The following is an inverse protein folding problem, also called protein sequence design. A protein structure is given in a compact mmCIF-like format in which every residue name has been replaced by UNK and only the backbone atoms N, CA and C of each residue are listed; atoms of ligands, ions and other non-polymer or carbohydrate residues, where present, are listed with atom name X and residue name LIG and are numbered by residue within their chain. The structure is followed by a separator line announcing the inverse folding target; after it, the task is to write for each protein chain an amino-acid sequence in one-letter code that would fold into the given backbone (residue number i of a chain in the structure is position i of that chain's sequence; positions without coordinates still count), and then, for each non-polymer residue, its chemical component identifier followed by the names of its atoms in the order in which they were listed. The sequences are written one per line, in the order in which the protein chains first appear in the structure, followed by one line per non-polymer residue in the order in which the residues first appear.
data_IF_179062631830
#
_entry.id   IF_179062631830
#
_cell.length_a   1.000
_cell.length_b   1.000
_cell.length_c   1.000
_cell.angle_alpha   90.00
_cell.angle_beta   90.00
_cell.angle_gamma   90.00
#
_symmetry.space_group_name_H-M   'P 1'
#
loop_
_entity.id
_entity.type
_entity.pdbx_description
1 polymer ?
#
# COMPACT_ATOMS: atom_id res chain seq x y z
N UNK A 1 -15.28 -17.24 2.35
CA UNK A 1 -14.21 -16.38 2.67
C UNK A 1 -14.08 -15.21 1.47
N UNK A 2 -14.15 -14.11 1.22
CA UNK A 2 -14.56 -13.62 0.38
C UNK A 2 -12.68 -13.12 0.43
N UNK A 3 -12.53 -13.69 -0.84
CA UNK A 3 -11.16 -13.54 -1.31
C UNK A 3 -10.79 -12.05 -1.96
N UNK A 4 -11.43 -11.48 -1.92
CA UNK A 4 -11.36 -9.68 -2.87
C UNK A 4 -12.19 -9.24 -1.34
N UNK A 5 -11.68 -8.20 -1.18
CA UNK A 5 -12.50 -7.08 -0.51
C UNK A 5 -12.59 -5.63 -1.78
N UNK A 6 -13.50 -6.07 -2.25
CA UNK A 6 -13.43 -5.91 -3.70
C UNK A 6 -13.03 -4.49 -3.65
N UNK A 7 -14.09 -3.31 -2.80
CA UNK A 7 -13.57 -1.86 -2.63
C UNK A 7 -11.96 -1.54 -2.66
N UNK A 8 -11.21 -2.47 -1.80
CA UNK A 8 -9.95 -1.96 -1.21
C UNK A 8 -8.85 -2.56 -2.65
N UNK A 9 -9.44 -3.57 -3.44
CA UNK A 9 -8.61 -4.15 -4.36
C UNK A 9 -8.95 -3.33 -5.64
N UNK A 10 -9.88 -2.92 -6.19
CA UNK A 10 -10.12 -1.65 -7.13
C UNK A 10 -9.71 -0.23 -6.84
N UNK A 11 -9.71 0.30 -5.45
CA UNK A 11 -8.79 1.51 -5.07
C UNK A 11 -7.50 1.16 -5.72
N UNK A 12 -6.41 0.41 -5.40
CA UNK A 12 -5.14 -0.51 -5.14
C UNK A 12 -5.16 -0.54 -7.04
N UNK A 13 -5.48 -0.95 -7.39
CA UNK A 13 -5.79 -1.64 -8.93
C UNK A 13 -6.08 -0.34 -10.09
N UNK A 14 -6.69 0.38 -9.67
CA UNK A 14 -6.99 1.68 -10.62
C UNK A 14 -5.85 2.84 -10.11
N UNK A 15 -4.94 2.72 -8.16
CA UNK A 15 -4.08 3.89 -8.48
C UNK A 15 -2.82 3.16 -9.21
N UNK A 16 -2.40 2.29 -9.15
CA UNK A 16 -1.20 1.67 -9.14
C UNK A 16 -1.36 1.50 -10.85
N UNK A 17 -2.77 1.30 -11.33
CA UNK A 17 -3.08 1.21 -12.95
C UNK A 17 -2.57 2.77 -13.75
N UNK A 18 -2.76 3.74 -12.80
CA UNK A 18 -3.08 5.64 -13.72
C UNK A 18 -1.34 5.90 -13.15
N UNK A 19 -0.82 4.95 -12.21
CA UNK A 19 0.71 5.28 -11.67
C UNK A 19 1.78 4.66 -13.12
N UNK A 20 1.59 4.11 -13.44
CA UNK A 20 2.01 2.98 -13.89
C UNK A 20 1.69 4.01 -15.74
N UNK A 21 0.70 3.90 -16.23
CA UNK A 21 0.28 4.81 -17.39
C UNK A 21 1.35 6.05 -17.35
N UNK A 22 1.72 6.71 -15.61
CA UNK A 22 1.83 8.16 -16.08
C UNK A 22 3.25 8.01 -15.81
N UNK A 23 3.95 6.76 -15.53
CA UNK A 23 5.27 6.09 -15.94
C UNK A 23 5.63 6.16 -16.85
N UNK A 24 4.83 5.51 -17.81
CA UNK A 24 4.77 5.34 -19.50
C UNK A 24 5.11 6.88 -20.05
N UNK A 25 3.93 7.50 -19.58
CA UNK A 25 4.10 8.67 -20.37
C UNK A 25 5.62 9.54 -20.12
N UNK A 26 5.96 9.42 -19.13
CA UNK A 26 7.10 10.32 -18.15
C UNK A 26 8.45 9.70 -18.64
N UNK A 27 8.23 8.56 -19.22
CA UNK A 27 9.37 8.17 -19.87
C UNK A 27 9.19 8.23 -21.07
N UNK A 28 8.40 8.05 -21.93
CA UNK A 28 8.42 8.80 -23.48
C UNK A 28 8.44 10.33 -23.64
N UNK A 29 8.43 11.21 -22.93
CA UNK A 29 8.46 12.59 -22.74
C UNK A 29 9.99 13.30 -22.43
N UNK A 30 11.05 11.75 -21.82
CA UNK A 30 11.87 12.05 -21.41
C UNK A 30 13.01 11.45 -22.64
N UNK A 31 14.11 12.58 -22.81
CA UNK A 31 14.94 11.72 -23.89
C UNK A 31 16.08 10.80 -23.08
N UNK A 32 16.09 9.45 -23.01
CA UNK A 32 16.78 9.00 -22.45
C UNK A 32 18.03 8.38 -23.36
N UNK A 33 19.16 8.19 -23.31
CA UNK A 33 19.90 7.88 -23.99
C UNK A 33 20.68 6.42 -23.70
N UNK A 34 20.01 5.95 -24.83
CA UNK A 34 20.53 4.30 -24.80
C UNK A 34 20.55 3.26 -23.86
N UNK A 35 20.59 1.95 -23.88
CA UNK A 35 19.83 0.97 -22.92
C UNK A 35 20.05 1.17 -21.89
N UNK A 36 21.17 1.43 -21.37
CA UNK A 36 21.73 1.05 -19.81
C UNK A 36 20.60 2.11 -19.10
N UNK A 37 20.81 3.45 -19.09
CA UNK A 37 19.79 4.49 -19.17
C UNK A 37 18.65 4.03 -19.25
N UNK A 38 17.90 3.75 -20.66
CA UNK A 38 16.70 3.26 -20.54
C UNK A 38 16.08 2.46 -19.34
N UNK A 39 16.79 1.25 -19.44
CA UNK A 39 16.59 0.30 -18.47
C UNK A 39 16.38 0.94 -16.55
N UNK A 40 17.42 1.85 -16.14
CA UNK A 40 17.66 2.10 -15.40
C UNK A 40 16.56 3.44 -14.89
N UNK A 41 16.43 4.23 -15.89
CA UNK A 41 15.15 5.33 -15.72
C UNK A 41 14.16 5.09 -16.19
N UNK A 42 13.99 3.92 -16.53
CA UNK A 42 12.72 3.41 -16.69
C UNK A 42 12.01 2.43 -15.73
N UNK A 43 12.92 1.49 -15.07
CA UNK A 43 12.90 1.00 -14.10
C UNK A 43 12.96 2.18 -12.69
N UNK A 44 13.61 2.99 -12.60
CA UNK A 44 13.27 4.55 -11.83
C UNK A 44 12.00 4.75 -11.46
N UNK A 45 11.28 5.50 -12.82
CA UNK A 45 9.94 6.09 -12.71
C UNK A 45 8.57 4.92 -12.66
N UNK A 46 9.09 3.62 -13.16
CA UNK A 46 8.13 2.54 -12.82
C UNK A 46 7.88 2.05 -10.91
N UNK A 47 9.26 1.94 -10.41
CA UNK A 47 9.08 2.01 -9.19
C UNK A 47 8.89 2.83 -8.34
N UNK A 48 9.34 4.37 -8.87
CA UNK A 48 8.80 5.33 -7.64
C UNK A 48 7.27 5.66 -7.94
N UNK A 49 7.01 5.73 -9.20
CA UNK A 49 5.17 6.21 -9.17
C UNK A 49 4.29 5.36 -8.81
N UNK A 50 4.40 3.99 -9.10
CA UNK A 50 3.62 2.80 -9.02
C UNK A 50 3.59 3.09 -7.29
N UNK A 51 5.03 2.35 -6.67
CA UNK A 51 4.84 2.31 -5.64
C UNK A 51 4.02 3.37 -4.34
N UNK A 52 4.56 5.34 -4.84
CA UNK A 52 3.99 6.21 -4.51
C UNK A 52 2.25 5.97 -4.67
N UNK A 53 2.16 5.60 -5.70
CA UNK A 53 0.64 6.04 -6.32
C UNK A 53 -0.58 4.84 -5.22
N UNK A 54 0.36 3.61 -5.10
CA UNK A 54 -0.33 3.06 -3.91
C UNK A 54 -0.62 3.07 -2.65
N UNK A 55 0.69 3.77 -2.55
CA UNK A 55 0.54 4.35 -0.81
C UNK A 55 -0.58 5.46 -0.97
N UNK A 56 -0.80 6.21 -2.01
CA UNK A 56 -1.87 6.95 -1.61
C UNK A 56 -3.26 6.56 -1.99
N UNK A 57 -3.29 5.60 -2.46
CA UNK A 57 -4.47 4.92 -2.82
C UNK A 57 -4.63 4.34 -1.19
N UNK A 58 -3.56 3.67 -0.36
CA UNK A 58 -4.12 3.27 0.85
C UNK A 58 -4.11 4.11 1.87
N UNK A 59 -3.76 5.69 2.02
CA UNK A 59 -4.23 6.60 2.33
C UNK A 59 -5.46 6.84 2.35
N UNK A 60 -5.77 6.85 0.86
CA UNK A 60 -7.11 7.28 0.32
C UNK A 60 -8.73 6.38 1.29
N UNK A 61 -7.54 5.12 0.83
CA UNK A 61 -8.81 3.92 1.34
C UNK A 61 -9.15 4.23 2.96
N UNK A 62 -7.80 4.25 3.74
CA UNK A 62 -7.89 4.51 4.89
C UNK A 62 -8.41 5.68 5.90
N UNK A 63 -7.76 6.64 5.43
CA UNK A 63 -8.49 8.08 5.79
C UNK A 63 -8.92 9.12 5.14
N UNK A 64 -8.95 8.88 3.93
CA UNK A 64 -9.88 10.06 2.92
C UNK A 64 -9.05 11.01 2.50
N UNK A 65 -7.93 11.19 3.13
CA UNK A 65 -6.79 12.20 3.11
C UNK A 65 -5.60 11.47 2.08
N UNK A 66 -4.84 12.50 1.81
CA UNK A 66 -2.87 12.43 1.54
C UNK A 66 -2.12 11.81 2.34
N UNK A 67 -1.32 11.41 2.29
CA UNK A 67 0.03 11.02 3.19
C UNK A 67 1.00 12.76 3.10
N UNK A 68 1.44 12.19 4.21
CA UNK A 68 2.01 13.47 5.05
C UNK A 68 3.48 13.77 3.73
N UNK A 69 3.61 15.04 3.41
CA UNK A 69 4.67 15.12 2.49
C UNK A 69 6.02 14.23 2.57
N UNK A 70 6.39 14.12 3.13
CA UNK A 70 7.86 13.88 3.92
C UNK A 70 8.01 11.98 3.68
N UNK A 71 6.48 11.70 3.64
CA UNK A 71 6.39 10.06 3.47
C UNK A 71 6.17 10.15 1.87
N UNK A 72 5.27 10.82 1.33
CA UNK A 72 5.34 10.39 -0.04
C UNK A 72 6.80 11.08 -1.17
N UNK A 73 7.78 11.93 -0.40
CA UNK A 73 9.16 11.93 -0.75
C UNK A 73 10.24 10.95 -0.69
N UNK A 74 9.83 10.41 0.92
CA UNK A 74 11.05 9.27 0.57
C UNK A 74 10.62 7.77 -0.32
N UNK A 75 9.29 7.87 -0.39
CA UNK A 75 8.45 7.07 -1.12
C UNK A 75 9.11 6.86 -2.31
N UNK A 76 8.88 8.16 -3.02
CA UNK A 76 9.37 8.76 -4.54
C UNK A 76 10.66 8.20 -4.54
N UNK A 77 11.59 9.19 -3.90
CA UNK A 77 13.07 8.82 -3.97
C UNK A 77 13.61 7.43 -3.75
N UNK A 78 13.07 6.58 -2.67
CA UNK A 78 13.67 5.16 -2.86
C UNK A 78 13.22 4.54 -3.83
N UNK A 79 12.00 4.20 -4.66
CA UNK A 79 11.49 3.97 -6.03
C UNK A 79 12.61 4.57 -6.96
N UNK A 80 12.76 5.66 -7.19
CA UNK A 80 13.85 5.83 -7.78
C UNK A 80 15.00 5.24 -7.72
N UNK A 81 15.40 5.46 -6.86
CA UNK A 81 17.19 4.58 -6.67
C UNK A 81 16.63 2.88 -6.53
N UNK A 82 15.73 2.04 -5.85
CA UNK A 82 15.78 0.97 -6.04
C UNK A 82 15.07 0.70 -7.60
N UNK A 83 14.44 1.37 -8.18
CA UNK A 83 13.90 0.84 -9.59
C UNK A 83 15.49 1.20 -10.39
N UNK A 84 16.44 2.32 -10.21
CA UNK A 84 16.91 2.71 -11.44
C UNK A 84 18.08 1.51 -10.85
N UNK A 85 18.54 0.91 -9.97
CA UNK A 85 19.28 0.03 -9.31
C UNK A 85 18.90 -1.36 -10.22
N UNK A 86 17.79 -1.31 -10.27
CA UNK A 86 17.28 -2.88 -10.50
C UNK A 86 17.10 -2.71 -12.03
N UNK A 87 17.30 -1.76 -12.80
CA UNK A 87 16.95 -1.71 -13.84
C UNK A 87 18.31 -1.66 -14.96
N UNK A 88 19.60 -1.02 -14.14
CA UNK A 88 20.54 -1.69 -14.00
C UNK A 88 21.08 -2.76 -13.86
N UNK A 89 21.16 -3.45 -12.96
CA UNK A 89 21.66 -4.75 -12.79
C UNK A 89 20.81 -5.70 -13.98
N UNK A 90 19.32 -5.97 -14.37
CA UNK A 90 18.55 -6.23 -15.51
C UNK A 90 19.40 -6.31 -16.82
N UNK A 91 20.03 -4.73 -17.05
CA UNK A 91 20.95 -4.49 -17.94
C UNK A 91 22.26 -5.39 -18.11
N UNK A 92 22.93 -5.87 -17.22
CA UNK A 92 24.01 -6.00 -17.35
C UNK A 92 23.63 -7.64 -17.24
N UNK A 93 22.57 -8.17 -16.38
CA UNK A 93 22.05 -9.82 -17.22
C UNK A 93 21.97 -9.76 -18.57
N UNK A 94 21.21 -8.90 -19.10
CA UNK A 94 21.12 -9.07 -20.36
C UNK A 94 22.03 -8.93 -21.78
N UNK A 95 23.09 -8.31 -21.12
CA UNK A 95 23.94 -8.25 -21.95
C UNK A 95 25.19 -8.86 -21.86
N UNK A 96 25.10 -9.47 -20.73
CA UNK A 96 26.42 -10.86 -20.44
C UNK A 96 25.64 -12.08 -21.06
N UNK A 97 24.79 -12.44 -21.67
CA UNK A 97 23.97 -13.23 -22.93
C UNK A 97 22.76 -12.73 -23.44
N UNK A 98 22.97 -12.79 -24.63
CA UNK A 98 22.13 -12.48 -26.06
C UNK A 98 20.84 -13.04 -26.13
N UNK A 99 21.11 -14.63 -25.75
CA UNK A 99 20.05 -15.54 -25.60
C UNK A 99 18.83 -15.10 -24.96
N UNK A 100 19.47 -14.49 -23.49
CA UNK A 100 18.31 -13.85 -22.57
C UNK A 100 17.54 -12.44 -22.80
N UNK A 101 17.87 -12.18 -24.24
CA UNK A 101 17.30 -10.80 -24.52
C UNK A 101 15.98 -10.59 -23.85
N UNK A 102 14.85 -12.30 -24.63
CA UNK A 102 13.32 -12.18 -24.15
C UNK A 102 13.37 -12.92 -22.46
N UNK A 103 13.95 -13.23 -22.23
CA UNK A 103 13.40 -13.78 -20.54
C UNK A 103 13.97 -13.04 -19.50
N UNK A 104 15.49 -11.97 -20.43
CA UNK A 104 16.14 -11.37 -19.48
C UNK A 104 14.73 -9.98 -18.90
N UNK A 105 14.07 -9.90 -20.33
CA UNK A 105 13.50 -8.93 -20.04
C UNK A 105 11.80 -9.44 -19.21
N UNK A 106 11.92 -10.21 -19.26
CA UNK A 106 10.33 -10.85 -18.29
C UNK A 106 10.90 -10.69 -17.01
N UNK A 107 11.97 -11.69 -16.44
CA UNK A 107 12.90 -11.05 -15.16
C UNK A 107 12.96 -9.94 -15.04
N UNK A 108 13.56 -8.95 -15.48
CA UNK A 108 13.98 -7.65 -15.61
C UNK A 108 12.22 -6.93 -14.98
N UNK A 109 11.34 -7.25 -15.49
CA UNK A 109 10.30 -6.75 -15.39
C UNK A 109 9.32 -6.97 -14.00
N UNK A 110 9.71 -8.81 -13.34
CA UNK A 110 9.51 -9.22 -12.19
C UNK A 110 9.95 -8.80 -11.47
N UNK A 111 11.47 -8.04 -11.32
CA UNK A 111 12.32 -7.98 -10.30
C UNK A 111 11.79 -5.92 -9.90
N UNK A 112 11.98 -5.74 -11.38
CA UNK A 112 11.33 -4.06 -10.97
C UNK A 112 9.87 -4.09 -10.14
N UNK A 113 9.11 -5.27 -10.69
CA UNK A 113 7.64 -5.10 -9.97
C UNK A 113 8.16 -5.84 -8.25
N UNK A 114 9.18 -6.67 -8.18
CA UNK A 114 9.76 -6.98 -6.81
C UNK A 114 9.82 -6.03 -5.99
N UNK A 115 10.57 -5.14 -6.69
CA UNK A 115 10.80 -3.55 -5.95
C UNK A 115 9.75 -2.63 -5.51
N UNK A 116 9.08 -2.62 -6.23
CA UNK A 116 7.63 -2.10 -6.25
C UNK A 116 6.97 -2.75 -4.77
N UNK A 117 6.95 -3.92 -4.81
CA UNK A 117 6.21 -4.68 -3.81
C UNK A 117 6.85 -4.45 -2.91
N UNK A 118 8.38 -4.61 -2.33
CA UNK A 118 8.83 -4.44 -1.53
C UNK A 118 8.73 -2.92 -0.38
N UNK A 119 8.76 -1.65 -1.47
CA UNK A 119 8.66 -0.14 -1.64
C UNK A 119 7.48 -0.35 -0.31
N UNK A 120 5.87 -0.66 -1.46
CA UNK A 120 4.80 -1.00 -1.15
C UNK A 120 4.38 -1.28 0.93
N UNK A 121 5.55 -2.71 0.63
CA UNK A 121 5.34 -3.38 2.04
C UNK A 121 5.77 -2.71 3.19
N UNK A 122 6.44 -1.65 3.22
CA UNK A 122 7.14 -0.65 4.00
C UNK A 122 5.70 0.40 4.79
N UNK A 123 4.73 0.78 3.60
CA UNK A 123 4.32 1.36 3.87
C UNK A 123 2.14 1.27 4.07
N UNK A 124 2.08 -0.15 3.77
CA UNK A 124 0.66 -0.97 4.38
C UNK A 124 1.28 -1.27 5.95
N UNK A 125 -0.09 -1.40 6.51
CA UNK A 125 0.34 -2.06 8.08
C UNK A 125 0.57 -2.96 7.92
N UNK A 126 1.23 -3.56 8.45
CA UNK A 126 1.69 -5.01 8.98
C UNK A 126 1.34 -5.55 7.54
N UNK A 127 1.59 -5.56 6.43
CA UNK A 127 1.97 -5.98 5.10
C UNK A 127 3.25 -6.56 5.05
N UNK A 128 3.52 -8.27 4.81
CA UNK A 128 4.74 -9.25 4.50
C UNK A 128 5.51 -8.82 3.74
N UNK A 129 6.29 -8.39 3.93
CA UNK A 129 7.41 -8.05 2.68
C UNK A 129 7.79 -9.17 1.77
N UNK A 130 7.88 -10.08 1.93
CA UNK A 130 7.99 -11.38 0.90
C UNK A 130 6.50 -11.67 -0.10
N UNK A 131 5.54 -11.13 0.58
CA UNK A 131 4.43 -11.64 -0.17
C UNK A 131 4.20 -10.36 -1.07
N UNK A 132 4.43 -8.92 -0.65
CA UNK A 132 4.40 -7.90 -1.47
C UNK A 132 5.41 -7.72 -2.30
N UNK A 133 7.03 -8.74 -2.01
CA UNK A 133 7.59 -8.68 -3.46
C UNK A 133 7.22 -9.79 -4.58
N UNK A 134 6.25 -10.95 -3.82
CA UNK A 134 5.95 -11.31 -5.09
C UNK A 134 4.75 -11.01 -5.23
N UNK A 135 3.87 -10.09 -4.96
CA UNK A 135 2.87 -9.83 -5.43
C UNK A 135 3.50 -9.06 -6.91
N UNK A 136 4.02 -8.05 -6.71
CA UNK A 136 4.97 -7.17 -7.23
C UNK A 136 6.02 -7.96 -8.36
N UNK A 137 6.59 -8.81 -8.04
CA UNK A 137 7.31 -9.93 -9.35
C UNK A 137 5.83 -10.56 -10.62
N UNK A 138 4.49 -10.74 -9.69
CA UNK A 138 3.69 -11.12 -10.92
C UNK A 138 3.46 -10.20 -11.44
N UNK A 139 3.14 -9.13 -11.19
CA UNK A 139 2.49 -8.21 -11.57
C UNK A 139 3.39 -7.27 -12.88
N UNK A 140 5.22 -7.30 -12.44
CA UNK A 140 5.88 -7.10 -13.43
C UNK A 140 5.69 -8.39 -14.64
N UNK A 141 5.83 -9.08 -14.50
CA UNK A 141 5.70 -10.49 -15.29
C UNK A 141 4.53 -10.49 -16.25
N UNK A 142 3.32 -10.02 -15.49
CA UNK A 142 1.81 -10.08 -16.47
C UNK A 142 2.56 -8.85 -17.17
N UNK A 143 2.46 -7.50 -17.05
CA UNK A 143 2.63 -6.42 -17.91
C UNK A 143 3.56 -6.70 -18.79
N UNK A 144 4.53 -7.28 -18.56
CA UNK A 144 5.78 -8.10 -19.25
C UNK A 144 5.28 -8.34 -20.77
N UNK A 145 4.06 -9.35 -20.17
CA UNK A 145 3.62 -10.55 -21.31
C UNK A 145 2.41 -9.80 -21.97
N UNK A 146 1.94 -8.99 -21.42
CA UNK A 146 0.85 -8.06 -22.15
C UNK A 146 1.44 -7.09 -23.14
N UNK A 147 2.32 -6.12 -23.18
CA UNK A 147 3.54 -5.60 -23.69
C UNK A 147 3.29 -6.69 -25.02
N UNK A 148 4.00 -7.54 -24.64
CA UNK A 148 4.40 -8.94 -25.75
C UNK A 148 3.01 -9.31 -26.75
N UNK A 149 1.96 -8.58 -26.31
CA UNK A 149 1.13 -9.09 -26.83
C UNK A 149 0.34 -8.47 -27.85
N UNK A 150 1.10 -7.31 -28.44
CA UNK A 150 1.08 -5.86 -29.03
C UNK A 150 0.11 -5.03 -28.71
N UNK A 151 -0.33 -4.83 -27.67
CA UNK A 151 -0.67 -4.08 -26.59
C UNK A 151 -0.14 -2.51 -26.49
N UNK A 152 1.36 -2.89 -26.63
CA UNK A 152 2.10 -1.43 -26.56
C UNK A 152 2.87 -1.23 -24.98
N UNK A 153 4.03 -0.55 -25.11
CA UNK A 153 4.58 -0.56 -23.94
C UNK A 153 4.16 0.66 -22.79
N UNK A 154 2.82 1.42 -22.95
CA UNK A 154 2.40 2.52 -22.17
C UNK A 154 1.43 1.31 -21.47
N UNK A 155 0.60 0.29 -22.10
CA UNK A 155 -0.84 -0.77 -21.73
C UNK A 155 0.33 -1.61 -20.94
N UNK A 156 1.15 -2.36 -21.25
CA UNK A 156 2.04 -3.05 -20.71
C UNK A 156 2.22 -2.53 -18.97
N UNK A 157 3.05 -1.41 -19.06
CA UNK A 157 3.14 -0.48 -17.65
C UNK A 157 1.69 -0.18 -16.75
N UNK A 158 0.77 0.55 -17.36
CA UNK A 158 -0.42 0.45 -16.68
C UNK A 158 -1.17 -0.96 -16.38
N UNK A 159 -0.40 -2.04 -16.76
CA UNK A 159 -1.36 -3.37 -16.48
C UNK A 159 -0.38 -3.68 -15.35
N UNK A 160 0.98 -3.54 -15.28
CA UNK A 160 2.07 -3.57 -13.98
C UNK A 160 1.44 -3.33 -12.95
N UNK A 161 1.21 -2.03 -12.95
CA UNK A 161 0.74 -1.20 -12.05
C UNK A 161 -0.40 -1.56 -11.21
N UNK A 162 -1.58 -1.89 -12.19
CA UNK A 162 -2.65 -2.30 -11.90
C UNK A 162 -2.48 -3.70 -11.27
N UNK A 163 -1.99 -4.91 -11.23
CA UNK A 163 -2.03 -5.94 -11.18
C UNK A 163 -1.31 -6.11 -9.83
N UNK A 164 0.05 -5.72 -9.70
CA UNK A 164 0.29 -5.03 -8.43
C UNK A 164 -0.21 -4.40 -7.38
N UNK A 165 -1.04 -3.62 -7.68
CA UNK A 165 -2.19 -3.22 -6.73
C UNK A 165 -3.10 -4.57 -6.35
N UNK A 166 -3.84 -4.66 -7.32
CA UNK A 166 -4.54 -5.82 -6.96
C UNK A 166 -4.20 -7.30 -6.03
N UNK A 167 -2.84 -7.21 -6.68
CA UNK A 167 -2.31 -8.80 -6.08
C UNK A 167 -2.11 -8.27 -4.62
N UNK A 168 -1.30 -7.38 -4.67
CA UNK A 168 -0.95 -7.01 -3.33
C UNK A 168 -1.98 -6.34 -2.11
N UNK A 169 -3.70 -5.97 -2.39
CA UNK A 169 -4.75 -5.81 -1.61
C UNK A 169 -5.26 -7.43 -1.53
N UNK A 170 -5.34 -8.67 -2.24
CA UNK A 170 -5.75 -9.36 -2.34
C UNK A 170 -4.95 -10.43 -1.55
N UNK A 171 -3.41 -10.33 -1.42
CA UNK A 171 -2.53 -11.05 -0.55
C UNK A 171 -2.52 -10.73 0.74
N UNK A 172 -2.92 -9.00 0.66
CA UNK A 172 -3.21 -8.73 2.44
C UNK A 172 -4.34 -9.34 2.82
N UNK A 173 -5.33 -9.62 2.01
CA UNK A 173 -6.75 -9.99 2.61
C UNK A 173 -6.35 -11.92 2.62
N UNK A 174 -6.13 -12.10 2.12
CA UNK A 174 -5.65 -14.09 2.28
C UNK A 174 -4.82 -14.10 3.38
N UNK A 175 -3.93 -13.84 3.71
CA UNK A 175 -2.92 -13.91 4.63
C UNK A 175 -2.62 -12.97 5.83
N UNK A 176 -3.80 -12.38 6.11
CA UNK A 176 -3.89 -11.67 7.57
C UNK A 176 -4.18 -12.64 9.07
N UNK A 177 -3.29 -12.77 9.67
CA UNK A 177 -3.27 -12.93 11.03
C UNK A 177 -4.94 -12.94 11.81
N UNK A 178 -4.90 -12.24 11.57
CA UNK A 178 -6.31 -10.92 12.12
C UNK A 178 -6.37 -9.42 12.15
N UNK A 179 -7.73 -8.67 11.85
CA UNK A 179 -8.08 -7.82 11.60
C UNK A 179 -8.55 -6.97 12.34
N UNK A 180 -9.00 -5.66 11.93
CA UNK A 180 -9.95 -4.77 12.58
C UNK A 180 -10.85 -4.49 11.90
N UNK A 181 -12.41 -4.32 11.69
CA UNK A 181 -13.23 -3.38 11.56
C UNK A 181 -13.15 -1.78 11.88
N UNK A 182 -13.02 -0.98 10.95
CA UNK A 182 -12.95 0.56 11.16
C UNK A 182 -14.19 1.04 10.83
N UNK A 183 -14.58 1.73 11.74
CA UNK A 183 -15.97 2.81 11.22
C UNK A 183 -15.15 4.18 12.05
N UNK A 184 -15.45 4.90 10.92
CA UNK A 184 -15.15 6.35 11.44
C UNK A 184 -15.98 7.19 11.48
N UNK A 185 -16.98 8.03 11.90
CA UNK A 185 -17.56 8.79 12.09
C UNK A 185 -18.04 10.31 12.05
N UNK A 186 -18.54 11.09 11.47
CA UNK A 186 -18.64 12.50 11.31
C UNK A 186 -18.58 13.05 12.91
N UNK A 187 -19.37 12.48 13.67
CA UNK A 187 -19.18 13.21 15.29
C UNK A 187 -19.16 12.44 16.30
N UNK A 188 -18.63 13.07 17.61
CA UNK A 188 -18.11 12.01 18.62
C UNK A 188 -19.33 10.74 18.51
N UNK A 189 -18.79 9.86 19.40
CA UNK A 189 -20.03 8.54 19.27
C UNK A 189 -20.03 8.96 21.33
N UNK A 190 -21.65 9.47 21.52
CA UNK A 190 -22.12 8.92 23.00
C UNK A 190 -22.05 8.06 23.45
N UNK A 191 -21.34 7.38 24.30
CA UNK A 191 -21.81 5.66 24.62
C UNK A 191 -23.42 5.81 25.71
N UNK A 192 -24.16 6.54 25.57
CA UNK A 192 -25.46 6.81 26.28
C UNK A 192 -27.04 7.19 25.41
N UNK A 193 -26.59 7.17 24.43
CA UNK A 193 -28.05 8.31 23.66
C UNK A 193 -28.02 7.56 22.08
N UNK A 194 -28.63 8.49 21.37
CA UNK A 194 -29.12 8.09 19.92
C UNK A 194 -28.09 9.07 18.91
N UNK A 195 -26.99 8.78 18.92
CA UNK A 195 -25.79 8.74 17.84
C UNK A 195 -26.65 9.52 16.74
N UNK A 196 -26.58 10.28 16.22
CA UNK A 196 -26.89 10.91 14.59
C UNK A 196 -25.67 10.72 13.99
N UNK A 197 -24.68 10.29 14.55
CA UNK A 197 -23.65 10.42 13.92
C UNK A 197 -23.69 9.63 12.46
N UNK A 198 -23.70 9.87 11.17
CA UNK A 198 -22.91 8.92 10.20
C UNK A 198 -21.91 8.32 9.81
N UNK A 199 -21.78 7.25 9.40
CA UNK A 199 -20.36 6.87 9.15
C UNK A 199 -19.64 7.49 7.84
N UNK A 200 -18.13 8.21 7.74
CA UNK A 200 -17.91 8.85 7.06
C UNK A 200 -17.05 7.88 6.28
N UNK A 201 -16.44 7.21 6.87
CA UNK A 201 -15.69 5.58 6.58
C UNK A 201 -15.60 4.59 6.62
N UNK A 202 -15.22 3.74 6.35
CA UNK A 202 -15.47 1.87 6.63
C UNK A 202 -14.48 1.62 6.03
N UNK A 203 -13.51 0.65 6.59
CA UNK A 203 -12.50 0.34 6.33
C UNK A 203 -11.90 -1.37 7.42
N UNK A 204 -10.89 -1.85 6.52
CA UNK A 204 -9.99 -2.80 7.14
C UNK A 204 -8.82 -2.73 7.46
N UNK A 205 -8.08 -3.02 8.77
CA UNK A 205 -7.16 -2.79 8.76
C UNK A 205 -6.48 -4.39 9.60
N UNK A 206 -5.22 -4.69 8.81
CA UNK A 206 -4.66 -5.93 9.23
C UNK A 206 -3.47 -5.95 10.40
N UNK A 207 -4.06 -6.57 11.19
CA UNK A 207 -3.28 -6.81 12.88
C UNK A 207 -1.69 -7.67 12.64
N UNK A 208 -0.89 -7.62 13.15
CA UNK A 208 0.45 -8.09 13.11
C UNK A 208 1.31 -7.67 14.18
N UNK A 209 3.09 -7.31 13.91
CA UNK A 209 3.90 -7.52 14.55
C UNK A 209 3.85 -6.00 15.04
N UNK A 210 3.55 -4.85 14.22
CA UNK A 210 3.71 -3.70 14.06
C UNK A 210 2.53 -3.17 14.99
N UNK A 211 2.05 -2.49 15.75
CA UNK A 211 1.18 -1.79 16.75
C UNK A 211 0.22 -0.97 15.31
N UNK A 212 -0.66 -0.73 15.47
CA UNK A 212 -1.62 0.43 15.01
C UNK A 212 -2.11 1.15 15.78
N UNK A 213 -1.46 2.31 15.31
CA UNK A 213 -1.72 3.63 15.54
C UNK A 213 -3.11 4.86 15.65
N UNK A 214 -3.18 4.71 16.48
CA UNK A 214 -4.95 5.77 16.78
C UNK A 214 -4.78 7.19 16.86
N UNK A 215 -4.80 8.08 16.16
CA UNK A 215 -5.20 9.85 16.70
C UNK A 215 -5.34 10.51 15.91
N UNK A 216 -4.83 11.83 15.82
CA UNK A 216 -5.10 12.96 14.90
C UNK A 216 -4.35 13.23 13.98
N UNK A 217 -3.38 12.80 13.92
CA UNK A 217 -2.12 13.16 12.60
C UNK A 217 -2.47 12.36 11.75
N UNK A 218 -1.78 13.35 10.43
CA UNK A 218 -1.57 12.10 9.28
C UNK A 218 -1.19 11.17 9.13
N UNK A 219 -0.08 10.75 9.95
CA UNK A 219 0.39 9.48 10.08
C UNK A 219 0.00 8.35 10.53
N UNK A 220 -0.97 8.69 11.20
CA UNK A 220 -1.93 7.65 12.01
C UNK A 220 -2.63 6.65 10.72
N UNK A 221 -2.57 5.23 11.66
CA UNK A 221 -3.24 4.34 10.63
C UNK A 221 -4.84 4.53 10.85
N UNK A 222 -5.39 4.93 12.13
CA UNK A 222 -6.72 4.89 12.52
C UNK A 222 -6.64 6.52 12.21
N UNK A 223 -7.01 7.95 11.75
CA UNK A 223 -7.09 8.85 11.84
C UNK A 223 -8.78 9.36 12.30
N UNK A 224 -8.53 9.84 13.72
CA UNK A 224 -9.87 10.45 14.14
C UNK A 224 -9.62 11.65 13.91
N UNK A 225 -11.38 12.23 13.33
CA UNK A 225 -11.69 13.38 12.99
C UNK A 225 -12.11 14.37 13.46
N UNK A 226 -13.11 13.98 14.90
CA UNK A 226 -13.36 14.59 15.95
C UNK A 226 -12.40 16.27 15.99
N UNK A 227 -13.07 17.41 16.15
CA UNK A 227 -12.67 18.25 17.06
C UNK A 227 -12.63 18.29 18.20
N UNK A 228 -11.36 17.33 19.04
CA UNK A 228 -11.25 18.12 20.51
C UNK A 228 -10.33 18.91 20.67
N UNK A 229 -10.87 19.04 22.08
CA UNK A 229 -9.41 20.58 22.79
C UNK A 229 -8.24 20.30 23.10
N UNK A 230 -6.84 20.12 22.62
CA UNK A 230 -5.84 20.19 23.35
C UNK A 230 -5.99 18.61 22.79
N UNK A 231 -5.14 18.33 21.66
CA UNK A 231 -5.45 16.95 20.83
C UNK A 231 -4.11 15.98 21.00
N UNK A 232 -3.69 15.25 21.96
CA UNK A 232 -2.51 14.42 22.30
C UNK A 232 -2.18 14.22 20.54
N UNK A 233 -1.12 14.27 19.79
CA UNK A 233 -0.99 13.47 18.15
C UNK A 233 -1.67 12.18 18.25
N UNK A 234 -1.16 11.03 19.52
CA UNK A 234 -1.50 9.86 19.61
C UNK A 234 -2.62 9.66 20.70
N UNK A 235 -3.39 8.75 20.86
CA UNK A 235 -4.53 8.70 21.87
C UNK A 235 -4.54 7.22 22.17
N UNK A 236 -4.36 5.80 21.21
CA UNK A 236 -3.94 4.73 21.87
C UNK A 236 -3.26 3.89 20.45
N UNK A 237 -2.98 2.59 20.82
CA UNK A 237 -2.05 1.92 20.41
C UNK A 237 -2.88 0.96 20.54
N UNK A 238 -3.07 -0.26 18.93
CA UNK A 238 -3.59 -1.45 18.81
C UNK A 238 -2.62 -2.38 18.72
N UNK A 239 -2.56 -3.54 19.90
CA UNK A 239 -1.26 -4.15 19.17
C UNK A 239 -1.75 -5.94 19.29
N UNK A 240 -1.60 -6.83 18.36
CA UNK A 240 -1.63 -8.17 18.50
C UNK A 240 -0.72 -9.29 19.05
N UNK A 241 -0.82 -9.47 20.43
CA UNK A 241 -0.22 -10.57 20.88
C UNK A 241 -0.69 -12.04 21.34
N UNK A 242 0.13 -13.13 20.73
CA UNK A 242 -0.48 -14.45 21.20
C UNK A 242 -1.79 -14.37 20.60
N UNK A 243 -2.15 -13.95 19.63
CA UNK A 243 -3.59 -13.97 18.81
C UNK A 243 -4.70 -13.02 19.80
N UNK A 244 -4.45 -12.97 20.85
CA UNK A 244 -5.06 -11.55 21.96
C UNK A 244 -5.02 -10.18 20.55
N UNK A 245 -6.20 -9.54 21.10
CA UNK A 245 -5.67 -7.75 20.46
C UNK A 245 -5.34 -7.19 22.34
N UNK A 246 -5.20 -6.14 21.56
CA UNK A 246 -4.91 -5.27 23.09
C UNK A 246 -5.12 -4.06 22.54
N UNK A 247 -6.08 -3.18 23.18
CA UNK A 247 -5.78 -0.93 23.36
C UNK A 247 -5.16 -0.98 24.11
N UNK A 248 -3.98 -0.47 23.88
CA UNK A 248 -3.68 0.29 24.92
C UNK A 248 -3.47 2.21 24.97
N UNK A 249 -4.34 2.34 26.35
CA UNK A 249 -4.46 3.99 25.74
C UNK A 249 -2.92 4.50 26.37
N UNK A 250 -2.28 5.38 25.63
CA UNK A 250 -1.14 6.46 25.41
C UNK A 250 -1.09 6.87 26.61
N UNK A 251 -2.03 8.34 27.32
CA UNK A 251 -2.68 8.64 28.30
C UNK A 251 -2.19 7.82 29.56
N UNK A 252 -2.88 7.07 29.37
CA UNK A 252 -3.20 6.16 30.93
C UNK A 252 -2.01 4.91 31.10
N UNK A 253 -1.60 4.84 30.04
CA UNK A 253 -0.53 3.69 29.86
C UNK A 253 -1.86 2.10 30.05
N UNK A 254 -2.74 2.55 30.11
CA UNK A 254 -3.84 1.23 30.83
C UNK A 254 -4.06 0.50 29.63
N UNK A 255 -3.96 -1.10 29.35
CA UNK A 255 -4.08 -1.88 28.52
C UNK A 255 -5.44 -3.23 28.78
N UNK A 256 -6.20 -2.91 27.63
CA UNK A 256 -7.17 -3.65 27.90
C UNK A 256 -7.38 -4.97 26.43
N UNK A 257 -7.57 -5.91 26.84
CA UNK A 257 -8.22 -7.00 25.99
C UNK A 257 -9.39 -6.68 24.88
N UNK A 258 -9.15 -6.86 24.13
CA UNK A 258 -10.19 -6.66 22.97
C UNK A 258 -10.95 -8.05 22.88
N UNK A 259 -11.87 -8.43 23.39
CA UNK A 259 -12.34 -9.93 22.31
C UNK A 259 -13.00 -9.89 21.17
N UNK A 260 -12.98 -11.10 20.45
CA UNK A 260 -13.24 -11.11 18.80
C UNK A 260 -14.96 -10.81 18.75
N UNK A 261 -15.22 -9.60 18.32
CA UNK A 261 -16.35 -9.31 18.31
C UNK A 261 -16.83 -8.02 19.15
N UNK A 262 -16.13 -7.73 19.87
CA UNK A 262 -16.23 -6.87 21.02
C UNK A 262 -15.70 -5.45 20.13
N UNK A 263 -16.67 -4.23 20.27
CA UNK A 263 -16.87 -2.71 19.63
C UNK A 263 -16.29 -2.23 20.69
N UNK A 264 -15.37 -1.42 20.44
CA UNK A 264 -14.54 -0.30 21.52
C UNK A 264 -14.78 0.86 20.03
N UNK A 265 -15.22 1.99 21.35
CA UNK A 265 -15.10 3.05 20.72
C UNK A 265 -14.19 4.19 21.21
N UNK A 266 -13.33 4.64 20.59
CA UNK A 266 -12.63 5.78 21.09
C UNK A 266 -13.23 6.74 20.12
N UNK A 267 -13.65 7.92 21.20
CA UNK A 267 -13.91 9.15 20.26
C UNK A 267 -15.06 9.22 19.04
N UNK A 268 -14.58 9.52 17.79
CA UNK A 268 -15.67 9.56 16.76
C UNK A 268 -15.06 7.81 15.76
N UNK A 269 -14.62 7.32 16.31
CA UNK A 269 -14.48 5.78 15.41
C UNK A 269 -14.83 4.88 16.53
N UNK A 270 -15.54 3.79 15.88
CA UNK A 270 -15.18 2.23 16.34
C UNK A 270 -14.86 1.50 15.99
N UNK A 271 -13.80 0.45 16.35
CA UNK A 271 -13.09 -0.65 16.48
C UNK A 271 -13.53 -1.60 16.57
N UNK A 272 -13.47 -2.48 15.64
CA UNK A 272 -13.90 -4.24 16.14
C UNK A 272 -13.15 -5.65 15.65
N UNK A 273 -12.77 -6.02 16.51
CA UNK A 273 -11.32 -6.99 16.92
C UNK A 273 -12.31 -8.15 16.12
N UNK A 274 -12.30 -8.67 14.89
CA UNK A 274 -12.06 -9.95 14.20
C UNK A 274 -10.86 -10.64 14.34
N UNK A 275 -11.20 -12.01 13.90
CA UNK A 275 -10.30 -13.16 14.12
C UNK A 275 -10.11 -14.08 12.87
#
# INVERSE_FOLDING_TARGET
MAIFNGKKSIVFGITGGVAGFLSALLYHATPIPGPLTSWSVGGGYNAALISLFIVIGQSYYQSRTFPILSKLTAVLFQGLMFGALGGAIVYFCIMTNSEFAYYGRIVGWGICGATCGFLVSRNIPNMGAKLAIIAGAIGGVAGCLLMYLHLGFVTGVAVTGAVIGIVVASAEVMFRKGWVDVTVYSEPLKQSGISMAKPINQYVLNLGKDAIQVGYSSDMDILLKAKGIAMSKEVSLITLENGKCYLSDTKTGTKKEIKPGEKVIIENCEIQFCH
#
